data_IF_412371342513
#
_entry.id   IF_412371342513
#
_cell.length_a   1.000
_cell.length_b   1.000
_cell.length_c   1.000
_cell.angle_alpha   90.00
_cell.angle_beta   90.00
_cell.angle_gamma   90.00
#
_symmetry.space_group_name_H-M   'P 1'
#
loop_
_entity.id
_entity.type
_entity.pdbx_description
1 polymer ?
#
# COMPACT_ATOMS: atom_id res chain seq x y z
N UNK A 1 -6.90 25.79 3.70
CA UNK A 1 -7.18 24.79 3.93
C UNK A 1 -7.29 24.58 2.30
N UNK A 2 -7.82 25.02 2.11
CA UNK A 2 -8.01 24.43 0.45
C UNK A 2 -7.07 24.24 -0.43
N UNK A 3 -5.83 24.74 -0.43
CA UNK A 3 -4.80 24.63 -1.08
C UNK A 3 -3.39 23.40 -0.77
N UNK A 4 -3.72 22.90 0.45
CA UNK A 4 -3.40 22.26 1.40
C UNK A 4 -4.13 20.48 1.21
N UNK A 5 -4.77 20.37 0.91
CA UNK A 5 -6.36 19.28 0.78
C UNK A 5 -5.69 19.00 -0.79
N UNK A 6 -5.60 20.22 -1.69
CA UNK A 6 -4.88 19.85 -3.07
C UNK A 6 -3.74 19.09 -3.35
N UNK A 7 -2.27 19.46 -2.54
CA UNK A 7 -1.44 19.37 -2.56
C UNK A 7 -1.05 17.71 -1.53
N UNK A 8 -2.21 17.74 -1.03
CA UNK A 8 -1.87 16.17 -0.44
C UNK A 8 -2.60 15.30 -1.38
N UNK A 9 -3.65 15.54 -1.97
CA UNK A 9 -4.19 14.56 -3.34
C UNK A 9 -3.11 15.02 -4.42
N UNK A 10 -2.42 15.79 -4.65
CA UNK A 10 -1.94 15.60 -5.50
C UNK A 10 -0.58 14.53 -5.18
N UNK A 11 -0.15 14.47 -4.23
CA UNK A 11 1.00 13.82 -4.10
C UNK A 11 0.74 12.45 -3.93
N UNK A 12 -0.73 12.12 -3.44
CA UNK A 12 -1.27 10.68 -3.49
C UNK A 12 -1.19 10.06 -4.89
N UNK A 13 -2.17 11.12 -5.87
CA UNK A 13 -2.20 10.60 -6.75
C UNK A 13 -0.76 10.53 -7.63
N UNK A 14 0.44 11.13 -7.54
CA UNK A 14 1.83 10.93 -7.81
C UNK A 14 2.12 9.59 -7.31
N UNK A 15 2.08 9.45 -6.07
CA UNK A 15 2.93 8.35 -5.29
C UNK A 15 1.42 6.74 -5.60
N UNK A 16 0.86 7.24 -5.66
CA UNK A 16 -0.03 5.72 -6.26
C UNK A 16 -0.01 5.84 -7.89
N UNK A 17 0.68 6.04 -8.66
CA UNK A 17 0.67 6.21 -10.06
C UNK A 17 -0.54 6.66 -10.63
N UNK A 18 -1.31 7.11 -10.03
CA UNK A 18 -2.99 7.58 -10.58
C UNK A 18 -2.64 9.32 -11.86
N UNK A 19 -1.77 10.02 -11.32
CA UNK A 19 -1.48 10.87 -12.15
C UNK A 19 -0.48 10.52 -13.40
N UNK A 20 -1.29 10.97 -14.22
CA UNK A 20 -0.61 11.20 -15.97
C UNK A 20 -0.05 12.42 -16.44
N UNK A 21 0.25 12.44 -18.10
CA UNK A 21 0.45 13.22 -18.84
C UNK A 21 1.04 14.22 -18.32
N UNK A 22 0.56 15.32 -18.59
CA UNK A 22 1.02 16.66 -18.47
C UNK A 22 0.86 16.92 -17.58
N UNK A 23 0.23 16.71 -16.37
CA UNK A 23 -0.18 17.32 -14.78
C UNK A 23 1.19 16.55 -13.92
N UNK A 24 1.58 14.84 -14.85
CA UNK A 24 2.98 14.49 -14.13
C UNK A 24 4.27 14.66 -14.46
N UNK A 25 4.36 15.59 -15.61
CA UNK A 25 5.54 16.20 -15.77
C UNK A 25 5.18 17.42 -15.53
N UNK A 26 4.45 18.16 -14.73
CA UNK A 26 4.45 19.36 -13.84
C UNK A 26 4.78 18.97 -12.75
N UNK A 27 4.24 17.76 -11.92
CA UNK A 27 4.17 17.57 -11.11
C UNK A 27 5.89 17.20 -10.06
N UNK A 28 6.40 16.71 -11.53
CA UNK A 28 7.93 16.14 -11.35
C UNK A 28 8.80 17.48 -11.48
N UNK A 29 8.91 18.38 -12.28
CA UNK A 29 9.41 19.02 -12.45
C UNK A 29 9.17 20.71 -11.56
N UNK A 30 8.13 20.35 -10.45
CA UNK A 30 8.16 20.63 -9.19
C UNK A 30 8.80 20.23 -8.47
N UNK A 31 8.83 19.26 -8.03
CA UNK A 31 9.24 18.06 -7.51
C UNK A 31 11.05 18.28 -7.43
N UNK A 32 11.44 18.47 -8.51
CA UNK A 32 12.65 19.08 -8.78
C UNK A 32 13.21 19.81 -8.51
N UNK A 33 12.74 21.25 -8.23
CA UNK A 33 12.71 22.57 -7.64
C UNK A 33 12.77 22.71 -6.38
N UNK A 34 11.77 22.32 -6.02
CA UNK A 34 11.05 22.21 -4.46
C UNK A 34 11.47 21.32 -3.53
N UNK A 35 12.26 21.84 -2.53
CA UNK A 35 13.18 20.98 -1.50
C UNK A 35 11.99 20.73 -0.26
N UNK A 36 10.70 21.53 -0.19
CA UNK A 36 9.51 21.51 0.44
C UNK A 36 8.62 20.02 0.25
N UNK A 37 8.44 20.35 -1.32
CA UNK A 37 7.46 19.27 -1.95
C UNK A 37 8.06 17.91 -1.53
N UNK A 38 9.61 17.75 -1.81
CA UNK A 38 10.12 16.56 -1.46
C UNK A 38 10.16 16.19 0.02
N UNK A 39 10.32 16.95 0.82
CA UNK A 39 9.99 16.74 1.95
C UNK A 39 8.55 16.04 2.30
N UNK A 40 7.49 16.08 2.30
CA UNK A 40 6.05 16.23 2.34
C UNK A 40 6.05 14.88 1.19
N UNK A 41 6.21 14.40 -0.08
CA UNK A 41 6.45 13.31 -0.45
C UNK A 41 6.63 12.42 0.16
N UNK A 42 8.21 12.73 0.85
CA UNK A 42 8.69 11.25 1.52
C UNK A 42 7.86 11.72 2.99
N UNK A 43 7.63 12.07 3.66
CA UNK A 43 6.95 12.09 4.57
C UNK A 43 5.62 11.06 4.63
N UNK A 44 4.68 11.08 3.46
CA UNK A 44 3.63 10.62 2.31
C UNK A 44 4.02 9.85 2.23
N UNK A 45 5.05 8.90 1.59
CA UNK A 45 5.33 7.59 1.32
C UNK A 45 5.86 6.86 2.27
N UNK A 46 6.36 7.67 3.46
CA UNK A 46 5.80 6.83 4.79
C UNK A 46 5.05 6.33 5.46
N UNK A 47 3.80 7.06 5.76
CA UNK A 47 2.35 7.00 5.85
C UNK A 47 2.20 5.78 5.10
N UNK A 48 2.08 6.03 3.71
CA UNK A 48 1.50 4.92 2.94
C UNK A 48 2.49 3.40 3.09
N UNK A 49 3.64 3.07 4.25
CA UNK A 49 4.19 2.17 4.17
C UNK A 49 3.89 1.74 5.19
N UNK A 50 3.96 2.89 6.15
CA UNK A 50 2.71 1.98 7.63
C UNK A 50 1.62 1.15 7.18
N UNK A 51 0.64 2.02 6.82
CA UNK A 51 -0.66 1.64 6.36
C UNK A 51 -0.70 0.07 5.37
N UNK A 52 -0.15 -0.12 4.30
CA UNK A 52 0.27 -0.86 3.34
C UNK A 52 1.50 -2.13 4.44
N UNK A 53 2.17 -1.96 5.65
CA UNK A 53 2.06 -2.75 6.02
C UNK A 53 1.34 -3.83 7.30
N UNK A 54 0.09 -2.30 7.69
CA UNK A 54 -0.61 -2.90 9.06
C UNK A 54 -1.97 -3.81 7.86
N UNK A 55 -1.97 -3.09 6.93
CA UNK A 55 -3.32 -3.70 6.01
C UNK A 55 -2.62 -5.43 5.54
N UNK A 56 -1.31 -5.59 5.42
CA UNK A 56 -0.71 -7.00 5.16
C UNK A 56 -0.94 -7.50 6.63
N UNK A 57 -0.58 -6.89 7.41
CA UNK A 57 -0.88 -7.87 8.94
C UNK A 57 -1.54 -8.65 9.36
N UNK A 58 -3.10 -7.35 9.12
CA UNK A 58 -4.45 -8.23 9.15
C UNK A 58 -4.54 -8.91 7.86
N UNK A 59 -4.58 -8.92 6.88
CA UNK A 59 -4.18 -10.07 5.81
C UNK A 59 -3.87 -11.50 6.30
N UNK A 60 -2.90 -11.08 6.73
CA UNK A 60 -2.27 -12.24 7.19
C UNK A 60 -2.68 -13.32 8.72
N UNK A 61 -3.09 -12.75 9.30
CA UNK A 61 -4.11 -12.84 10.68
C UNK A 61 -5.46 -13.30 9.98
N UNK A 62 -6.04 -12.52 8.98
CA UNK A 62 -7.15 -13.35 8.57
C UNK A 62 -6.85 -14.93 7.53
N UNK A 63 -5.91 -14.78 7.35
CA UNK A 63 -5.24 -15.89 6.41
C UNK A 63 -4.97 -17.40 7.50
N UNK A 64 -4.20 -16.74 8.11
CA UNK A 64 -3.98 -17.51 9.47
C UNK A 64 -5.36 -18.20 9.96
N UNK A 65 -6.19 -17.13 10.66
CA UNK A 65 -7.64 -18.01 11.12
C UNK A 65 -7.97 -19.30 10.00
N UNK A 66 -8.26 -18.96 9.12
CA UNK A 66 -9.01 -19.51 7.58
C UNK A 66 -7.56 -21.21 7.91
N UNK A 67 -6.80 -21.11 7.48
CA UNK A 67 -5.77 -21.97 7.78
C UNK A 67 -6.11 -22.96 8.79
N UNK A 68 -5.96 -22.59 9.93
CA UNK A 68 -6.31 -22.92 11.34
C UNK A 68 -7.77 -23.54 11.61
N UNK A 69 -8.78 -23.03 10.85
CA UNK A 69 -10.05 -23.74 11.04
C UNK A 69 -9.86 -24.75 9.54
N UNK A 70 -8.90 -24.69 8.92
CA UNK A 70 -9.45 -25.41 7.69
C UNK A 70 -8.71 -27.00 8.18
N UNK A 71 -7.48 -26.39 9.05
CA UNK A 71 -6.73 -27.78 9.59
C UNK A 71 -7.47 -28.69 10.54
N UNK A 72 -8.63 -28.69 11.20
CA UNK A 72 -9.65 -28.70 11.93
C UNK A 72 -10.16 -29.60 11.46
N UNK A 73 -10.56 -30.19 9.96
CA UNK A 73 -11.09 -30.60 9.26
C UNK A 73 -10.21 -31.92 8.47
N UNK A 74 -10.18 -33.22 9.61
CA UNK A 74 -9.23 -34.31 9.18
C UNK A 74 -9.60 -34.51 7.79
N UNK A 75 -10.48 -34.39 6.74
CA UNK A 75 -10.70 -34.71 5.49
C UNK A 75 -9.49 -33.64 4.41
N UNK A 76 -9.66 -32.45 4.89
CA UNK A 76 -8.90 -31.35 4.67
C UNK A 76 -7.40 -32.10 4.79
N UNK A 77 -6.78 -31.88 6.12
CA UNK A 77 -5.57 -32.15 6.48
C UNK A 77 -5.41 -33.10 6.28
N UNK A 78 -5.49 -34.43 5.74
CA UNK A 78 -5.23 -35.57 4.99
C UNK A 78 -4.59 -35.19 3.45
N UNK A 79 -5.41 -34.30 2.86
CA UNK A 79 -5.40 -34.02 1.28
C UNK A 79 -4.51 -33.34 0.96
N UNK A 80 -4.12 -32.57 1.88
CA UNK A 80 -2.95 -31.35 1.86
C UNK A 80 -1.79 -32.35 2.51
N UNK A 81 -1.54 -32.86 2.98
CA UNK A 81 -0.50 -33.66 3.59
C UNK A 81 -0.15 -34.29 2.89
N UNK A 82 -1.48 -35.17 1.81
CA UNK A 82 -0.27 -36.30 0.97
C UNK A 82 -0.19 -35.36 -0.56
N UNK A 83 -0.07 -34.04 -0.21
CA UNK A 83 0.33 -33.37 -1.88
C UNK A 83 2.01 -33.19 -1.25
N UNK A 84 2.33 -33.13 0.06
CA UNK A 84 3.96 -32.33 0.48
C UNK A 84 4.75 -33.85 1.17
N UNK A 85 4.22 -35.25 0.61
CA UNK A 85 4.77 -36.44 0.86
C UNK A 85 5.28 -36.79 -0.65
#
# INVERSE_FOLDING_TARGET
MRKQLTEIEEIDAFLLQTLRGVPLLVFRARLAVSAELRAKVRQQQQVHQVIKYLGREEQRQQLQAIHDHLMEDASFHHSITSIFQ
#
